data_IF_439920161918
#
_entry.id   IF_439920161918
#
_cell.length_a   1.000
_cell.length_b   1.000
_cell.length_c   1.000
_cell.angle_alpha   90.00
_cell.angle_beta   90.00
_cell.angle_gamma   90.00
#
_symmetry.space_group_name_H-M   'P 1'
#
loop_
_entity.id
_entity.type
_entity.pdbx_description
1 polymer ?
#
# COMPACT_ATOMS: atom_id res chain seq x y z
N UNK A 1 7.83 14.02 24.15
CA UNK A 1 7.89 14.06 25.42
C UNK A 1 9.67 14.34 25.57
N UNK A 2 10.20 13.29 24.83
CA UNK A 2 11.90 13.13 24.85
C UNK A 2 12.21 14.39 24.65
N UNK A 3 11.72 15.45 23.60
CA UNK A 3 12.29 16.40 22.66
C UNK A 3 12.68 17.70 24.05
N UNK A 4 11.25 17.56 25.11
CA UNK A 4 11.47 18.52 25.89
C UNK A 4 12.03 18.12 27.69
N UNK A 5 12.95 17.34 27.15
CA UNK A 5 13.60 16.41 28.26
C UNK A 5 15.09 16.63 28.01
N UNK A 6 15.45 16.85 26.76
CA UNK A 6 16.83 17.35 26.60
C UNK A 6 17.58 18.05 27.35
N UNK A 7 18.98 18.12 27.68
CA UNK A 7 19.86 19.55 28.14
C UNK A 7 20.32 20.19 26.55
N UNK A 8 19.57 21.27 26.90
CA UNK A 8 20.14 22.34 25.87
C UNK A 8 21.19 22.62 25.71
N UNK A 9 22.30 22.81 26.59
CA UNK A 9 23.43 22.29 26.34
C UNK A 9 24.15 21.39 25.41
N UNK A 10 23.85 20.41 26.10
CA UNK A 10 23.76 19.40 24.50
C UNK A 10 23.68 18.80 23.63
N UNK A 11 22.48 19.39 23.25
CA UNK A 11 21.50 19.89 22.34
C UNK A 11 22.33 20.90 21.24
N UNK A 12 22.96 21.81 21.81
CA UNK A 12 23.61 22.86 21.33
C UNK A 12 25.04 22.27 20.69
N UNK A 13 25.63 21.46 21.52
CA UNK A 13 26.96 21.20 21.29
C UNK A 13 26.99 20.29 19.82
N UNK A 14 25.96 19.01 20.15
CA UNK A 14 25.31 18.07 18.79
C UNK A 14 25.46 18.51 17.83
N UNK A 15 24.75 19.89 17.66
CA UNK A 15 24.20 20.34 16.69
C UNK A 15 25.56 21.35 15.81
N UNK A 16 26.62 22.04 17.04
CA UNK A 16 27.55 22.68 16.67
C UNK A 16 28.55 21.29 15.93
N UNK A 17 28.63 20.97 16.41
CA UNK A 17 29.40 19.43 16.24
C UNK A 17 29.27 19.16 14.40
N UNK A 18 27.83 18.56 14.76
CA UNK A 18 27.65 18.05 13.49
C UNK A 18 27.88 18.72 12.19
N UNK A 19 27.80 20.10 12.36
CA UNK A 19 27.51 21.37 11.33
C UNK A 19 29.47 21.77 11.38
N UNK A 20 30.49 21.42 11.79
CA UNK A 20 31.64 21.78 12.05
C UNK A 20 32.28 22.51 11.15
N UNK A 21 32.08 22.13 9.90
CA UNK A 21 32.28 23.34 8.45
C UNK A 21 31.60 24.80 8.33
N UNK A 22 30.40 25.01 9.38
CA UNK A 22 29.13 26.04 8.97
C UNK A 22 29.69 26.92 10.38
N UNK A 23 30.26 26.13 11.41
CA UNK A 23 29.71 26.84 13.03
C UNK A 23 31.00 27.33 13.34
N UNK A 24 32.25 27.72 12.26
CA UNK A 24 33.33 28.10 12.24
C UNK A 24 33.92 29.74 13.05
N UNK A 25 32.27 30.23 12.34
CA UNK A 25 32.06 31.47 13.23
C UNK A 25 31.77 31.88 14.63
N UNK A 26 32.45 32.62 15.29
CA UNK A 26 31.83 32.83 16.93
C UNK A 26 30.10 33.80 16.78
N UNK A 27 29.91 34.37 15.90
CA UNK A 27 28.76 34.72 15.85
C UNK A 27 27.69 34.18 14.91
N UNK A 28 27.91 32.95 14.34
CA UNK A 28 26.80 31.83 14.56
C UNK A 28 26.77 31.09 15.54
N UNK A 29 27.56 30.85 16.24
CA UNK A 29 27.62 29.96 17.21
C UNK A 29 26.35 30.34 18.81
N UNK A 30 26.90 32.06 18.75
CA UNK A 30 26.09 32.69 19.76
C UNK A 30 24.45 32.90 18.87
N UNK A 31 24.52 32.61 17.86
CA UNK A 31 23.23 33.00 17.12
C UNK A 31 22.74 31.17 17.61
N UNK A 32 23.46 30.35 17.44
CA UNK A 32 22.59 28.79 17.67
C UNK A 32 21.62 28.93 19.37
N UNK A 33 23.19 29.18 20.66
CA UNK A 33 23.15 29.11 21.53
C UNK A 33 21.55 30.30 21.99
N UNK A 34 21.56 31.52 21.45
CA UNK A 34 20.65 32.14 22.07
C UNK A 34 19.31 31.81 21.11
N UNK A 35 19.55 30.57 19.89
CA UNK A 35 18.07 30.24 19.73
C UNK A 35 17.53 29.08 20.40
N UNK A 36 18.57 28.30 20.39
CA UNK A 36 17.99 27.00 21.41
C UNK A 36 17.60 27.24 22.68
N UNK A 37 18.43 28.46 23.43
CA UNK A 37 17.73 28.69 24.71
C UNK A 37 16.80 29.45 25.11
N UNK A 38 16.26 30.06 23.77
CA UNK A 38 14.88 30.89 23.78
C UNK A 38 14.05 30.11 23.15
N UNK A 39 13.74 28.46 23.19
CA UNK A 39 12.91 27.84 22.48
C UNK A 39 11.69 27.49 23.78
N UNK A 40 10.42 27.95 24.19
CA UNK A 40 9.46 27.63 24.82
C UNK A 40 9.04 25.77 24.44
N UNK A 41 8.61 25.19 25.46
CA UNK A 41 8.22 23.57 25.02
C UNK A 41 7.00 24.52 23.98
N UNK A 42 6.29 25.20 23.68
CA UNK A 42 5.24 25.43 22.44
C UNK A 42 5.99 25.91 21.50
N UNK A 43 6.84 26.83 21.43
CA UNK A 43 7.77 27.09 20.82
C UNK A 43 8.66 25.67 19.72
N UNK A 44 8.75 24.14 20.33
CA UNK A 44 9.66 22.71 20.45
C UNK A 44 8.66 21.92 19.31
N UNK A 45 7.22 22.36 20.15
CA UNK A 45 5.97 21.79 19.59
C UNK A 45 5.37 22.15 18.00
N UNK A 46 5.86 23.55 17.88
CA UNK A 46 5.17 24.40 16.90
C UNK A 46 6.18 24.24 15.75
N UNK A 47 7.67 24.06 15.89
CA UNK A 47 8.63 23.26 15.01
C UNK A 47 8.62 22.01 14.79
N UNK A 48 8.36 20.83 15.84
CA UNK A 48 8.00 19.71 15.56
C UNK A 48 7.35 19.19 14.52
N UNK A 49 6.02 20.29 14.83
CA UNK A 49 4.58 20.06 13.70
C UNK A 49 5.35 20.69 12.68
N UNK A 50 5.91 21.54 11.95
CA UNK A 50 6.46 22.25 11.10
C UNK A 50 7.47 21.17 10.13
N UNK A 51 8.08 20.55 10.84
CA UNK A 51 9.37 19.93 10.41
C UNK A 51 8.64 18.29 9.87
N UNK A 52 7.77 17.56 10.64
CA UNK A 52 7.25 16.56 10.36
C UNK A 52 6.15 17.32 9.14
N UNK A 53 5.94 18.20 8.62
CA UNK A 53 5.08 18.65 7.43
C UNK A 53 5.50 18.67 6.57
N UNK A 54 6.92 19.04 6.36
CA UNK A 54 7.91 19.35 5.64
C UNK A 54 8.39 18.19 5.44
N UNK A 55 8.56 17.13 6.26
CA UNK A 55 9.09 15.48 5.70
C UNK A 55 8.04 15.21 5.03
N UNK A 56 6.94 14.84 5.46
CA UNK A 56 6.04 14.54 5.03
C UNK A 56 5.73 15.13 3.70
N UNK A 57 5.82 16.35 3.39
CA UNK A 57 6.31 16.97 1.90
C UNK A 57 7.22 16.59 1.14
N UNK A 58 8.26 16.19 1.68
CA UNK A 58 9.37 15.57 0.61
C UNK A 58 9.07 14.00 0.59
N UNK A 59 8.62 13.10 1.29
CA UNK A 59 7.91 12.07 0.97
C UNK A 59 7.19 11.66 0.19
N UNK A 60 6.59 12.83 -0.40
CA UNK A 60 5.33 13.22 -1.52
C UNK A 60 3.85 13.05 -0.85
N UNK A 61 3.93 12.46 1.16
CA UNK A 61 2.82 12.91 1.91
C UNK A 61 1.60 14.02 1.60
N UNK A 62 1.77 14.77 1.43
CA UNK A 62 0.98 15.81 0.33
C UNK A 62 -0.34 15.68 -0.37
N UNK A 63 0.02 14.40 -1.08
CA UNK A 63 -0.98 13.57 -1.81
C UNK A 63 -1.78 13.09 -0.89
N UNK A 64 -3.46 12.85 -1.46
CA UNK A 64 -4.05 11.90 -0.77
C UNK A 64 -3.87 10.55 -0.83
N UNK A 65 -3.47 9.77 0.36
CA UNK A 65 -3.10 8.49 0.73
C UNK A 65 -3.30 7.85 -0.78
N UNK A 66 -2.03 7.11 -1.72
CA UNK A 66 -2.57 6.51 -3.02
C UNK A 66 -1.92 5.01 -3.27
N UNK A 67 -2.66 4.29 -3.40
CA UNK A 67 -2.43 2.46 -3.37
C UNK A 67 -2.56 2.70 -5.23
N UNK A 68 -1.34 1.96 -5.57
CA UNK A 68 -1.52 1.11 -6.70
C UNK A 68 -1.60 -0.17 -6.83
N UNK A 69 -2.35 -0.88 -7.66
CA UNK A 69 -2.80 -2.20 -7.49
C UNK A 69 -2.23 -2.45 -8.92
N UNK A 70 -1.21 -3.15 -9.63
CA UNK A 70 -0.86 -4.30 -10.67
C UNK A 70 -1.36 -5.42 -10.54
N UNK A 71 -1.59 -5.68 -11.95
CA UNK A 71 -2.10 -7.06 -12.10
C UNK A 71 -0.95 -7.97 -12.95
N UNK A 72 -0.21 -8.74 -12.60
CA UNK A 72 1.37 -8.68 -12.86
C UNK A 72 0.71 -10.35 -13.55
N UNK A 73 1.15 -10.18 -15.22
CA UNK A 73 1.20 -11.55 -15.83
C UNK A 73 2.61 -12.47 -15.31
N UNK A 74 2.13 -13.71 -15.19
CA UNK A 74 3.06 -14.45 -14.69
C UNK A 74 3.07 -16.14 -15.25
N UNK A 75 3.70 -17.28 -15.05
CA UNK A 75 3.80 -18.67 -15.22
C UNK A 75 3.05 -19.23 -14.73
N UNK A 76 1.83 -19.98 -15.45
CA UNK A 76 1.16 -20.93 -14.26
C UNK A 76 1.94 -22.20 -13.76
N UNK A 77 1.53 -22.36 -12.50
CA UNK A 77 2.60 -23.51 -11.87
C UNK A 77 1.41 -24.62 -12.02
N UNK A 78 2.15 -26.20 -11.89
CA UNK A 78 1.62 -27.32 -11.83
C UNK A 78 0.93 -27.49 -10.92
N UNK A 79 -0.71 -28.07 -10.70
CA UNK A 79 -1.06 -28.67 -9.77
C UNK A 79 -0.91 -29.88 -9.79
N UNK A 80 0.31 -30.02 -9.00
CA UNK A 80 0.69 -31.90 -8.98
C UNK A 80 0.99 -32.03 -7.26
N UNK A 81 0.46 -31.08 -6.08
CA UNK A 81 0.50 -31.35 -5.44
C UNK A 81 1.73 -30.89 -4.50
N UNK A 82 2.57 -30.08 -5.05
CA UNK A 82 4.45 -29.57 -4.48
C UNK A 82 3.52 -28.13 -4.41
N UNK A 83 4.54 -27.86 -3.65
CA UNK A 83 4.43 -26.18 -3.41
C UNK A 83 5.66 -25.58 -4.46
N UNK A 84 5.24 -24.71 -5.20
CA UNK A 84 6.39 -23.71 -5.78
C UNK A 84 6.40 -22.31 -4.59
N UNK A 85 8.01 -21.42 -5.95
CA UNK A 85 7.75 -20.17 -5.32
C UNK A 85 7.12 -19.64 -6.45
N UNK A 86 6.74 -18.03 -6.33
CA UNK A 86 6.24 -17.29 -7.27
C UNK A 86 7.35 -17.18 -8.59
N UNK A 87 6.44 -17.45 -9.51
CA UNK A 87 7.21 -17.47 -11.03
C UNK A 87 7.49 -15.91 -11.04
N UNK A 88 8.59 -15.08 -12.18
CA UNK A 88 8.72 -13.82 -12.28
C UNK A 88 7.44 -13.00 -12.90
N UNK A 89 7.61 -12.15 -12.42
CA UNK A 89 6.30 -11.19 -14.06
C UNK A 89 6.57 -11.43 -15.35
N UNK A 90 5.58 -11.53 -16.08
CA UNK A 90 6.16 -11.69 -17.86
C UNK A 90 5.39 -10.17 -18.45
N UNK A 91 5.23 -8.97 -17.52
CA UNK A 91 4.61 -8.07 -17.75
C UNK A 91 2.82 -7.72 -16.78
N UNK A 92 2.67 -6.20 -17.09
CA UNK A 92 1.70 -6.21 -16.93
C UNK A 92 0.15 -6.62 -17.36
N UNK A 93 -0.77 -6.91 -16.59
CA UNK A 93 -2.11 -6.88 -17.30
C UNK A 93 -2.79 -5.57 -17.80
N UNK A 94 -3.21 -4.88 -18.78
CA UNK A 94 -3.74 -3.99 -19.01
C UNK A 94 -5.23 -3.86 -18.54
N UNK A 95 -5.36 -2.26 -18.22
CA UNK A 95 -6.65 -2.05 -17.35
C UNK A 95 -7.36 -1.13 -18.88
N UNK A 96 -8.71 -1.41 -18.77
CA UNK A 96 -9.50 -0.07 -19.57
C UNK A 96 -11.09 -0.14 -18.57
N UNK A 97 -11.26 1.48 -18.67
CA UNK A 97 -12.41 1.80 -18.05
C UNK A 97 -13.89 0.95 -19.12
N UNK A 98 -14.59 0.01 -17.61
CA UNK A 98 -15.78 -0.09 -18.69
C UNK A 98 -16.75 0.80 -19.57
N UNK A 99 -17.10 2.31 -18.72
CA UNK A 99 -17.32 3.25 -19.73
C UNK A 99 -17.16 3.48 -21.18
N UNK A 100 -15.91 3.25 -21.25
CA UNK A 100 -15.32 3.16 -22.68
C UNK A 100 -15.68 2.28 -23.47
N UNK A 101 -16.19 1.78 -23.12
CA UNK A 101 -16.84 -0.20 -23.93
C UNK A 101 -18.50 -0.47 -23.43
N UNK A 102 -19.41 0.82 -23.11
CA UNK A 102 -20.76 0.52 -22.60
C UNK A 102 -21.56 -0.07 -23.63
N UNK A 103 -21.36 -0.15 -24.58
CA UNK A 103 -22.38 0.12 -25.95
C UNK A 103 -21.74 -1.95 -26.34
N UNK A 104 -20.56 -2.25 -25.75
CA UNK A 104 -20.15 -3.46 -25.79
C UNK A 104 -19.81 -4.50 -24.80
N UNK A 105 -20.47 -4.22 -23.81
CA UNK A 105 -20.04 -4.63 -22.32
C UNK A 105 -21.47 -5.35 -22.20
N UNK A 106 -21.73 -6.69 -21.31
CA UNK A 106 -23.12 -6.72 -20.33
C UNK A 106 -23.35 -5.75 -19.95
N UNK A 107 -24.87 -5.88 -20.10
CA UNK A 107 -25.86 -4.82 -18.55
C UNK A 107 -24.93 -4.55 -17.38
N UNK A 108 -24.78 -5.62 -17.36
CA UNK A 108 -24.21 -5.67 -15.49
C UNK A 108 -23.14 -5.66 -14.97
N UNK A 109 -22.15 -5.40 -15.85
CA UNK A 109 -20.45 -4.84 -16.23
C UNK A 109 -20.99 -3.45 -15.64
N UNK A 110 -21.97 -3.25 -17.17
CA UNK A 110 -22.26 -1.33 -16.82
C UNK A 110 -22.67 -0.69 -15.35
N UNK A 111 -23.57 -1.39 -14.86
CA UNK A 111 -23.77 -1.18 -13.58
C UNK A 111 -23.21 -1.51 -12.64
N UNK A 112 -22.05 -2.07 -12.74
CA UNK A 112 -21.15 -2.08 -11.75
C UNK A 112 -19.82 -1.73 -11.60
N UNK A 113 -19.66 -1.08 -13.14
CA UNK A 113 -18.82 0.07 -12.91
C UNK A 113 -17.40 -0.38 -13.05
N UNK A 114 -16.37 -0.08 -12.88
CA UNK A 114 -14.46 -0.84 -13.03
C UNK A 114 -13.91 -0.38 -14.31
N UNK A 115 -13.26 -1.86 -14.17
CA UNK A 115 -12.13 -2.14 -15.42
C UNK A 115 -12.43 -3.15 -16.13
N UNK A 116 -12.03 -3.67 -17.27
CA UNK A 116 -11.80 -4.49 -18.06
C UNK A 116 -10.69 -4.68 -17.80
N UNK A 117 -9.70 -5.78 -17.93
CA UNK A 117 -8.68 -6.67 -17.48
C UNK A 117 -9.11 -7.77 -18.52
N UNK A 118 -8.53 -7.93 -20.19
CA UNK A 118 -8.52 -8.77 -20.51
C UNK A 118 -7.42 -10.12 -20.50
N UNK A 119 -7.56 -11.84 -20.32
CA UNK A 119 -6.98 -12.25 -19.41
C UNK A 119 -7.74 -13.94 -20.40
N UNK A 120 -6.41 -14.65 -21.05
CA UNK A 120 -7.12 -15.90 -22.02
C UNK A 120 -6.98 -16.84 -20.65
N UNK A 121 -7.98 -17.72 -21.36
CA UNK A 121 -7.85 -18.99 -20.07
C UNK A 121 -6.73 -19.79 -19.75
N UNK A 122 -6.65 -19.86 -19.01
CA UNK A 122 -5.08 -20.64 -18.05
C UNK A 122 -4.25 -19.70 -17.62
N UNK A 123 -4.52 -18.36 -18.38
CA UNK A 123 -2.73 -17.46 -17.75
C UNK A 123 -2.69 -17.42 -16.40
N UNK A 124 -2.18 -17.57 -15.87
CA UNK A 124 -1.84 -16.94 -14.03
C UNK A 124 -1.44 -15.22 -14.19
N UNK A 125 -1.94 -14.89 -12.54
CA UNK A 125 -1.39 -13.84 -12.52
C UNK A 125 -1.16 -13.73 -10.69
N UNK A 126 -0.61 -12.33 -10.19
CA UNK A 126 -0.43 -11.75 -8.97
C UNK A 126 -1.00 -10.51 -9.24
N UNK A 127 -1.16 -9.87 -7.66
CA UNK A 127 -1.10 -8.65 -7.35
C UNK A 127 -0.11 -8.01 -6.76
N UNK A 128 0.22 -6.78 -7.04
CA UNK A 128 1.37 -5.79 -6.88
C UNK A 128 1.11 -4.70 -6.41
N UNK A 129 0.89 -4.08 -5.14
CA UNK A 129 0.70 -3.04 -4.41
C UNK A 129 1.58 -2.48 -3.92
N UNK A 130 1.93 -0.83 -4.74
CA UNK A 130 2.46 0.21 -4.76
C UNK A 130 2.17 1.33 -3.64
N UNK A 131 2.40 1.35 -3.00
CA UNK A 131 2.50 3.07 -2.31
C UNK A 131 3.16 3.11 -0.94
N UNK A 132 3.08 4.20 -0.29
CA UNK A 132 4.06 4.20 0.75
C UNK A 132 2.89 4.63 2.21
N UNK A 133 2.00 5.23 1.73
CA UNK A 133 0.73 5.27 2.58
C UNK A 133 0.18 4.07 2.65
N UNK A 134 -0.30 3.91 4.20
CA UNK A 134 -0.82 2.38 4.47
C UNK A 134 -2.48 1.97 4.35
N UNK A 135 -2.68 1.36 3.79
CA UNK A 135 -4.07 1.03 2.96
C UNK A 135 -4.54 -0.74 3.88
N UNK A 136 -5.57 -0.81 3.97
CA UNK A 136 -5.98 -2.08 4.31
C UNK A 136 -6.50 -2.95 3.07
N UNK A 137 -6.29 -3.74 2.62
CA UNK A 137 -6.84 -4.28 0.97
C UNK A 137 -7.58 -5.26 1.35
N UNK A 138 -9.15 -5.39 0.55
CA UNK A 138 -9.77 -6.42 0.72
C UNK A 138 -9.68 -6.85 -0.90
N UNK A 139 -9.59 -8.26 -0.90
CA UNK A 139 -9.76 -8.82 -2.91
C UNK A 139 -10.44 -10.13 -2.83
N UNK A 140 -11.17 -10.02 -3.62
CA UNK A 140 -12.45 -11.13 -4.01
C UNK A 140 -12.56 -11.22 -5.77
N UNK A 141 -12.25 -12.43 -5.45
CA UNK A 141 -12.79 -13.26 -7.02
C UNK A 141 -14.21 -14.09 -7.20
N UNK A 142 -15.00 -13.62 -7.25
CA UNK A 142 -16.73 -14.15 -7.82
C UNK A 142 -17.31 -13.96 -6.26
N UNK A 143 -16.40 -12.66 -5.56
CA UNK A 143 -17.39 -13.09 -4.16
C UNK A 143 -16.78 -13.42 -3.03
N UNK A 144 -15.64 -14.72 -3.51
CA UNK A 144 -15.09 -15.05 -2.58
C UNK A 144 -13.82 -14.23 -2.34
N UNK A 145 -13.40 -14.30 -0.65
CA UNK A 145 -12.55 -13.34 -0.23
C UNK A 145 -11.06 -14.38 -0.66
N UNK A 146 -10.43 -13.59 -0.65
CA UNK A 146 -9.12 -14.38 -1.19
C UNK A 146 -7.67 -14.41 -0.25
N UNK A 147 -8.21 -13.67 1.31
CA UNK A 147 -7.29 -13.68 2.51
C UNK A 147 -8.10 -14.75 3.11
N UNK A 148 -8.99 -14.64 3.28
CA UNK A 148 -10.02 -15.75 4.54
C UNK A 148 -10.18 -16.92 4.00
N UNK A 149 -10.08 -17.02 2.36
CA UNK A 149 -11.24 -18.06 1.85
C UNK A 149 -12.71 -17.84 2.03
N UNK A 150 -13.22 -16.82 3.29
CA UNK A 150 -14.93 -16.61 2.93
C UNK A 150 -15.55 -16.04 2.06
N UNK A 151 -16.81 -15.98 1.84
CA UNK A 151 -18.00 -14.93 1.43
C UNK A 151 -17.55 -13.41 1.27
N UNK A 152 -17.67 -12.90 0.52
CA UNK A 152 -17.30 -11.77 0.56
C UNK A 152 -18.14 -10.39 1.54
N UNK A 153 -17.45 -10.10 2.93
CA UNK A 153 -18.36 -9.87 3.70
C UNK A 153 -18.08 -8.09 3.66
N UNK A 154 -19.29 -6.62 4.00
CA UNK A 154 -18.56 -5.62 4.15
C UNK A 154 -17.86 -5.29 5.42
N UNK A 155 -16.98 -4.67 5.02
CA UNK A 155 -15.57 -3.52 5.91
C UNK A 155 -14.53 -5.17 6.25
N UNK A 156 -13.98 -4.75 7.21
CA UNK A 156 -12.83 -4.90 7.59
C UNK A 156 -13.05 -6.31 8.11
N UNK A 157 -12.82 -7.83 8.44
CA UNK A 157 -13.03 -8.76 9.46
C UNK A 157 -11.38 -8.94 10.22
N UNK A 158 -11.03 -8.69 10.90
CA UNK A 158 -9.58 -9.19 11.37
C UNK A 158 -9.46 -10.51 12.41
N UNK A 159 -10.90 -11.48 12.87
CA UNK A 159 -10.31 -12.70 12.88
C UNK A 159 -11.67 -13.71 12.54
N UNK A 160 -11.45 -13.97 11.15
CA UNK A 160 -10.27 -14.54 10.73
C UNK A 160 -10.08 -13.02 9.76
N UNK A 161 -8.89 -12.73 9.95
CA UNK A 161 -8.39 -11.92 8.95
C UNK A 161 -8.87 -11.87 7.51
N UNK A 162 -9.52 -10.58 6.71
CA UNK A 162 -9.91 -10.64 5.25
C UNK A 162 -9.47 -9.54 4.34
N UNK A 163 -8.44 -9.33 4.89
CA UNK A 163 -7.50 -7.91 3.99
C UNK A 163 -5.87 -7.98 4.47
N UNK A 164 -5.36 -7.64 3.11
CA UNK A 164 -3.52 -7.47 3.48
C UNK A 164 -3.41 -5.93 3.64
N UNK A 165 -2.61 -5.61 4.03
CA UNK A 165 -1.85 -4.41 5.12
C UNK A 165 -0.28 -4.03 3.93
N UNK A 166 -0.99 -2.70 3.14
CA UNK A 166 0.67 -2.34 2.14
C UNK A 166 0.88 -1.05 3.25
N UNK A 167 2.27 -0.59 2.90
CA UNK A 167 3.23 -1.18 2.15
C UNK A 167 3.60 -2.79 2.89
N UNK A 168 3.44 -3.15 4.21
CA UNK A 168 3.77 -4.61 4.70
C UNK A 168 3.53 -5.88 3.77
N UNK A 169 2.84 -5.93 3.06
CA UNK A 169 2.54 -7.50 1.77
C UNK A 169 2.34 -6.24 1.15
N UNK A 170 3.40 -6.40 0.08
CA UNK A 170 3.75 -5.97 -1.08
C UNK A 170 3.07 -6.17 -2.10
N UNK A 171 2.46 -7.97 -1.80
CA UNK A 171 1.62 -8.25 -3.04
C UNK A 171 1.33 -9.57 -2.70
N UNK A 172 0.39 -9.86 -3.94
CA UNK A 172 -0.85 -11.54 -3.37
C UNK A 172 -0.46 -12.14 -3.95
N UNK A 173 -0.13 -13.70 -4.18
CA UNK A 173 0.16 -14.51 -5.23
C UNK A 173 -1.59 -14.98 -5.66
N UNK A 174 -2.03 -15.29 -5.04
CA UNK A 174 -3.33 -15.93 -5.05
C UNK A 174 -4.15 -16.11 -3.75
N UNK A 175 -5.34 -17.22 -3.78
CA UNK A 175 -6.01 -17.46 -2.96
C UNK A 175 -5.22 -18.05 -1.32
N UNK A 176 -5.35 -17.67 -0.46
CA UNK A 176 -5.28 -18.25 1.06
C UNK A 176 -5.45 -19.56 1.47
N UNK A 177 -5.20 -20.76 1.23
CA UNK A 177 -5.86 -22.07 1.54
C UNK A 177 -6.04 -22.18 3.32
N UNK A 178 -4.53 -22.18 3.58
CA UNK A 178 -3.61 -22.53 4.77
C UNK A 178 -2.86 -21.36 4.90
N UNK A 179 -2.22 -21.37 6.42
CA UNK A 179 -1.03 -20.96 6.85
C UNK A 179 0.62 -21.15 6.03
N UNK A 180 0.64 -19.78 5.50
CA UNK A 180 2.13 -19.96 4.48
C UNK A 180 1.73 -20.85 3.00
N UNK A 181 0.56 -21.41 2.55
CA UNK A 181 -0.23 -21.97 1.24
C UNK A 181 -1.52 -20.96 0.61
N UNK A 182 -0.63 -20.77 -0.60
CA UNK A 182 -1.20 -20.37 -1.96
C UNK A 182 -1.49 -20.91 -2.77
N UNK A 183 -2.96 -20.90 -3.40
CA UNK A 183 -3.49 -21.17 -4.37
C UNK A 183 -3.18 -20.19 -5.74
N UNK A 184 -2.51 -20.09 -6.54
CA UNK A 184 -2.02 -19.36 -7.75
C UNK A 184 -3.30 -19.03 -8.24
N UNK A 185 -3.87 -17.82 -8.70
CA UNK A 185 -4.67 -16.95 -9.35
C UNK A 185 -4.48 -17.34 -11.00
N UNK A 186 -5.52 -18.42 -11.47
CA UNK A 186 -5.47 -18.85 -12.38
C UNK A 186 -7.44 -18.33 -13.34
N UNK A 187 -7.10 -17.96 -14.70
CA UNK A 187 -8.05 -17.76 -15.15
C UNK A 187 -8.91 -18.99 -15.84
N UNK A 188 -10.08 -18.62 -15.46
CA UNK A 188 -11.24 -19.97 -15.91
C UNK A 188 -12.23 -19.64 -16.45
N UNK A 189 -13.34 -19.94 -17.01
CA UNK A 189 -14.63 -19.72 -17.83
C UNK A 189 -15.29 -19.61 -16.80
N UNK A 190 -15.90 -18.95 -16.54
CA UNK A 190 -16.88 -18.63 -15.37
C UNK A 190 -18.26 -19.61 -15.93
N UNK A 191 -19.01 -19.91 -15.23
CA UNK A 191 -20.12 -21.18 -15.71
C UNK A 191 -19.58 -22.52 -16.29
N UNK A 192 -18.41 -22.98 -16.14
CA UNK A 192 -17.76 -24.40 -16.33
C UNK A 192 -17.76 -25.17 -14.59
N UNK A 193 -17.64 -24.64 -13.79
CA UNK A 193 -18.02 -25.16 -12.49
C UNK A 193 -15.89 -25.41 -12.13
N UNK A 194 -14.98 -24.13 -12.79
CA UNK A 194 -13.75 -24.27 -12.53
C UNK A 194 -13.28 -23.49 -11.68
N UNK A 195 -14.41 -22.03 -11.71
CA UNK A 195 -13.45 -20.52 -10.80
C UNK A 195 -14.20 -21.18 -9.32
N UNK A 196 -13.44 -20.52 -8.45
CA UNK A 196 -13.07 -20.66 -6.82
C UNK A 196 -14.81 -20.03 -6.84
N UNK A 197 -15.89 -19.37 -7.24
CA UNK A 197 -16.99 -18.85 -7.13
C UNK A 197 -17.84 -20.05 -6.83
N UNK A 198 -17.50 -20.88 -8.12
CA UNK A 198 -18.59 -21.93 -8.48
C UNK A 198 -18.30 -23.00 -7.56
N UNK A 199 -17.21 -23.47 -7.67
CA UNK A 199 -16.20 -24.25 -5.89
C UNK A 199 -17.09 -24.14 -5.08
N UNK A 200 -17.20 -22.90 -4.70
CA UNK A 200 -17.62 -22.55 -3.03
C UNK A 200 -18.99 -22.17 -2.74
N UNK A 201 -19.50 -21.73 -3.53
CA UNK A 201 -20.97 -20.90 -3.62
C UNK A 201 -22.30 -22.11 -4.52
N UNK A 202 -21.68 -22.53 -5.81
CA UNK A 202 -22.43 -23.34 -6.51
C UNK A 202 -22.89 -22.32 -7.46
N UNK A 203 -22.57 -21.58 -7.69
CA UNK A 203 -22.95 -19.93 -8.48
C UNK A 203 -21.84 -19.47 -9.31
N UNK A 204 -22.26 -19.31 -10.84
CA UNK A 204 -21.30 -18.43 -11.67
C UNK A 204 -22.03 -17.12 -11.99
N UNK A 205 -22.13 -16.27 -11.03
CA UNK A 205 -22.72 -15.02 -10.83
C UNK A 205 -22.14 -13.41 -11.24
N UNK A 206 -21.08 -13.44 -10.47
CA UNK A 206 -20.44 -12.63 -10.50
C UNK A 206 -18.77 -12.24 -11.31
N UNK A 207 -18.32 -13.46 -11.24
CA UNK A 207 -16.79 -13.56 -11.64
C UNK A 207 -15.88 -12.73 -11.38
N UNK A 208 -14.48 -12.23 -12.05
CA UNK A 208 -13.80 -10.98 -11.75
C UNK A 208 -13.13 -11.13 -10.38
N UNK A 209 -12.43 -10.11 -10.23
CA UNK A 209 -11.69 -9.67 -9.50
C UNK A 209 -12.49 -7.87 -8.60
N UNK A 210 -12.91 -8.52 -7.15
CA UNK A 210 -13.22 -7.24 -6.37
C UNK A 210 -12.58 -6.96 -5.21
N UNK A 211 -12.19 -5.27 -5.69
CA UNK A 211 -11.27 -4.82 -4.58
C UNK A 211 -12.01 -3.85 -3.80
N UNK A 212 -11.25 -3.54 -2.05
CA UNK A 212 -11.60 -2.64 -1.69
C UNK A 212 -10.42 -1.84 -1.20
N UNK A 213 -9.97 -0.94 -0.72
CA UNK A 213 -9.19 -0.54 -0.15
C UNK A 213 -9.30 0.84 1.22
N UNK A 214 -9.37 0.68 1.87
CA UNK A 214 -9.36 1.22 2.92
C UNK A 214 -8.07 1.97 3.37
N UNK A 215 -7.91 3.22 3.53
CA UNK A 215 -6.86 3.81 3.74
C UNK A 215 -6.76 3.87 5.41
N UNK A 216 -5.74 4.37 6.21
CA UNK A 216 -5.30 4.65 7.15
C UNK A 216 -6.00 6.19 8.03
N UNK A 217 -6.31 5.93 8.79
CA UNK A 217 -6.99 7.39 9.28
C UNK A 217 -6.16 8.49 9.47
N UNK A 218 -5.55 9.57 8.82
CA UNK A 218 -4.40 10.20 9.23
C UNK A 218 -3.90 10.59 10.45
N UNK A 219 -4.71 10.34 11.50
CA UNK A 219 -4.04 10.55 13.02
C UNK A 219 -3.58 9.18 12.84
N UNK A 220 -4.09 8.24 12.43
CA UNK A 220 -2.97 7.11 12.88
C UNK A 220 -1.93 6.82 12.34
N UNK A 221 -2.19 7.43 11.29
CA UNK A 221 -0.88 7.84 10.40
C UNK A 221 0.58 8.19 10.83
N UNK A 222 -0.35 9.33 11.63
CA UNK A 222 0.90 10.41 12.34
C UNK A 222 1.54 10.13 13.59
N UNK A 223 0.67 9.11 14.23
CA UNK A 223 1.15 8.72 15.79
C UNK A 223 1.59 7.60 15.37
N UNK A 224 1.37 6.47 14.42
CA UNK A 224 2.37 5.00 14.38
C UNK A 224 3.31 5.05 13.52
N UNK A 225 2.94 5.64 12.12
CA UNK A 225 4.08 5.65 11.49
C UNK A 225 4.89 6.59 11.16
N UNK A 226 4.29 8.00 11.37
CA UNK A 226 5.63 9.27 11.26
C UNK A 226 6.20 9.29 12.59
N UNK A 227 5.13 9.74 13.49
CA UNK A 227 6.06 10.09 15.04
C UNK A 227 7.09 9.37 15.73
N UNK A 228 7.42 7.65 15.00
CA UNK A 228 8.31 7.04 15.69
C UNK A 228 9.68 6.90 14.77
N UNK A 229 9.68 7.10 13.72
CA UNK A 229 10.70 7.34 12.71
C UNK A 229 11.30 9.62 12.53
N UNK A 230 10.16 10.44 13.49
CA UNK A 230 11.19 11.38 13.12
C UNK A 230 12.39 11.71 14.36
N UNK A 231 13.16 12.28 14.09
CA UNK A 231 14.31 12.76 14.97
C UNK A 231 13.81 12.79 16.59
N UNK A 232 14.66 12.03 17.11
CA UNK A 232 14.08 12.20 18.88
C UNK A 232 15.22 13.07 19.06
N UNK A 233 16.04 13.66 18.83
CA UNK A 233 17.06 14.79 19.22
C UNK A 233 16.48 16.00 18.78
N UNK A 234 15.92 17.61 19.39
CA UNK A 234 16.55 18.89 19.07
C UNK A 234 16.96 19.37 18.64
N UNK A 235 18.31 18.74 17.84
CA UNK A 235 19.36 19.28 17.41
C UNK A 235 19.29 18.79 15.90
N UNK A 236 18.12 17.81 15.32
CA UNK A 236 17.83 17.59 13.68
C UNK A 236 16.69 18.32 13.28
N UNK A 237 16.10 19.05 14.14
CA UNK A 237 14.64 20.04 14.10
C UNK A 237 15.45 21.55 14.40
N UNK A 238 17.04 21.63 14.29
CA UNK A 238 17.61 23.17 14.32
C UNK A 238 17.67 23.14 12.81
N UNK A 239 17.81 22.39 12.34
CA UNK A 239 18.22 22.29 10.56
C UNK A 239 17.70 23.28 10.19
N UNK A 240 15.69 23.55 10.01
CA UNK A 240 14.33 24.13 9.76
C UNK A 240 14.89 25.77 10.12
N UNK A 241 15.51 25.48 11.30
CA UNK A 241 15.26 26.86 12.00
C UNK A 241 16.78 27.93 11.63
N UNK A 242 17.94 27.25 10.78
CA UNK A 242 18.80 28.39 10.56
C UNK A 242 19.26 28.08 8.75
N UNK A 243 19.34 29.14 8.01
CA UNK A 243 19.31 28.91 6.79
C UNK A 243 20.11 27.76 6.09
N UNK A 244 19.81 27.05 4.96
CA UNK A 244 20.10 26.06 4.37
C UNK A 244 21.47 26.23 3.42
N UNK A 245 22.44 24.98 3.76
CA UNK A 245 23.56 25.32 2.74
C UNK A 245 23.26 23.73 1.94
N UNK A 246 22.64 23.29 1.25
CA UNK A 246 22.70 22.50 0.15
C UNK A 246 21.42 22.62 -1.17
N UNK A 247 22.06 22.55 -2.22
CA UNK A 247 21.82 22.22 -3.63
C UNK A 247 20.81 21.12 -3.83
N UNK A 248 20.12 20.09 -4.40
CA UNK A 248 18.85 19.54 -4.54
C UNK A 248 19.54 18.68 -5.73
N UNK A 249 19.34 17.45 -5.73
CA UNK A 249 19.33 16.63 -7.13
C UNK A 249 18.48 15.43 -7.50
N UNK A 250 17.94 15.84 -8.62
CA UNK A 250 16.50 15.22 -9.13
C UNK A 250 16.54 13.25 -9.69
N UNK A 251 15.95 12.82 -9.59
CA UNK A 251 15.62 11.36 -10.17
C UNK A 251 14.02 11.19 -10.84
N UNK A 252 14.73 10.85 -12.25
CA UNK A 252 13.37 10.72 -13.05
C UNK A 252 13.01 8.95 -13.41
N UNK A 253 11.55 8.91 -13.45
CA UNK A 253 10.93 7.00 -13.49
C UNK A 253 10.36 7.04 -15.01
N UNK A 254 10.41 5.97 -15.61
CA UNK A 254 9.80 5.06 -17.23
C UNK A 254 9.17 4.81 -17.09
N UNK A 255 7.94 4.43 -18.24
CA UNK A 255 6.59 4.07 -18.57
C UNK A 255 6.78 2.77 -19.77
N UNK A 256 6.06 1.16 -19.65
CA UNK A 256 5.46 0.99 -20.85
C UNK A 256 4.54 -0.05 -20.12
N UNK A 257 3.47 -0.59 -20.39
CA UNK A 257 2.33 -0.91 -21.62
C UNK A 257 2.56 -2.40 -21.75
N UNK A 258 1.28 -3.29 -22.04
CA UNK A 258 0.17 -3.30 -21.96
C UNK A 258 -0.79 -4.27 -22.65
N UNK A 259 -1.29 -5.54 -22.42
CA UNK A 259 -2.88 -6.37 -22.69
C UNK A 259 -3.05 -7.52 -22.70
N UNK A 260 -4.36 -8.42 -22.58
CA UNK A 260 -5.43 -8.24 -22.13
C UNK A 260 -5.76 -9.92 -21.57
N UNK A 261 -6.91 -10.23 -20.89
CA UNK A 261 -7.69 -10.84 -20.03
C UNK A 261 -8.73 -12.17 -19.83
N UNK A 262 -9.30 -12.45 -18.67
CA UNK A 262 -10.36 -13.43 -18.07
C UNK A 262 -10.52 -13.33 -16.61
N UNK A 263 -11.40 -14.79 -15.69
CA UNK A 263 -11.13 -14.14 -14.51
C UNK A 263 -10.58 -15.60 -14.17
N UNK A 264 -10.96 -15.82 -12.32
CA UNK A 264 -9.98 -16.95 -11.81
C UNK A 264 -9.99 -17.88 -11.31
N UNK A 265 -9.28 -19.17 -11.16
CA UNK A 265 -9.54 -20.06 -10.35
C UNK A 265 -8.21 -20.30 -9.42
N UNK A 266 -8.32 -21.37 -8.85
CA UNK A 266 -6.97 -21.05 -7.72
C UNK A 266 -6.44 -22.60 -8.73
N UNK A 267 -5.36 -22.09 -8.79
CA UNK A 267 -3.95 -22.68 -9.48
C UNK A 267 -3.14 -23.76 -8.58
N UNK A 268 -2.34 -23.76 -9.23
CA UNK A 268 -1.09 -24.91 -7.93
C UNK A 268 -0.70 -24.23 -6.61
N UNK A 269 0.53 -25.09 -5.98
CA UNK A 269 0.28 -24.16 -4.76
C UNK A 269 1.93 -23.58 -4.53
N UNK A 270 1.49 -22.22 -3.93
CA UNK A 270 2.62 -21.34 -3.91
C UNK A 270 3.03 -21.49 -2.23
N UNK A 271 4.06 -21.12 -2.21
CA UNK A 271 4.48 -20.28 -0.76
C UNK A 271 4.29 -19.25 -0.46
N UNK A 272 3.65 -18.68 0.51
CA UNK A 272 3.47 -17.26 0.49
C UNK A 272 2.60 -17.46 2.27
N UNK A 273 3.14 -16.04 3.10
CA UNK A 273 2.45 -15.97 4.06
C UNK A 273 1.51 -14.39 4.23
N UNK A 274 0.45 -14.41 4.38
CA UNK A 274 -0.42 -13.44 4.75
C UNK A 274 0.09 -12.65 5.80
N UNK A 275 0.30 -11.55 6.56
CA UNK A 275 1.16 -10.63 7.11
C UNK A 275 -0.05 -10.74 8.24
N UNK A 276 -0.02 -10.72 9.38
CA UNK A 276 -0.78 -10.26 10.67
C UNK A 276 -0.85 -8.20 10.44
N UNK A 277 -2.18 -8.09 10.40
CA UNK A 277 -2.47 -6.80 10.88
C UNK A 277 -1.80 -6.40 11.75
N UNK A 278 -0.50 -4.96 11.96
CA UNK A 278 -0.07 -4.32 13.26
C UNK A 278 -1.05 -3.45 13.87
N UNK A 279 -1.59 -2.81 13.02
CA UNK A 279 -2.80 -1.73 13.18
C UNK A 279 -4.09 -2.82 13.70
N UNK A 280 -4.94 -1.43 14.55
CA UNK A 280 -6.19 -1.86 14.87
C UNK A 280 -7.48 -1.30 14.35
N UNK A 281 -8.70 -2.13 14.46
CA UNK A 281 -10.07 -1.65 13.45
C UNK A 281 -9.83 -0.59 13.51
N UNK A 282 -9.82 0.49 14.45
CA UNK A 282 -9.67 1.55 14.53
C UNK A 282 -8.93 2.74 13.47
N UNK A 283 -7.50 2.09 13.30
CA UNK A 283 -7.04 3.17 12.40
C UNK A 283 -7.44 3.31 11.19
N UNK A 284 -8.35 2.29 10.70
CA UNK A 284 -8.66 2.52 9.07
C UNK A 284 -10.17 2.90 9.16
N UNK A 285 -10.08 4.37 7.97
CA UNK A 285 -11.05 4.57 7.91
C UNK A 285 -12.15 3.61 7.13
N UNK A 286 -13.08 3.91 7.55
CA UNK A 286 -14.37 2.66 6.56
C UNK A 286 -15.09 3.88 5.69
N UNK A 287 -15.10 5.03 6.30
CA UNK A 287 -16.30 5.77 5.59
C UNK A 287 -15.46 6.24 4.17
N UNK A 288 -14.49 6.48 4.01
CA UNK A 288 -13.42 6.58 2.63
C UNK A 288 -12.83 5.95 1.80
N UNK A 289 -13.39 4.74 2.03
CA UNK A 289 -12.99 3.28 1.12
C UNK A 289 -13.34 3.37 -0.21
N UNK A 290 -12.14 3.66 -0.76
CA UNK A 290 -12.72 2.60 -2.67
C UNK A 290 -12.87 1.77 -2.84
N UNK A 291 -13.86 1.46 -4.07
CA UNK A 291 -13.53 0.16 -4.35
C UNK A 291 -13.65 0.46 -5.76
N UNK A 292 -13.30 -0.92 -6.68
CA UNK A 292 -13.10 -1.84 -8.28
C UNK A 292 -13.57 -2.77 -8.25
N UNK A 293 -14.45 -2.80 -9.58
CA UNK A 293 -14.87 -3.96 -10.01
C UNK A 293 -13.82 -4.19 -10.69
N UNK A 294 -12.76 -5.51 -11.67
CA UNK A 294 -12.18 -6.05 -12.25
C UNK A 294 -12.89 -6.71 -13.39
N UNK A 295 -13.80 -6.58 -13.67
CA UNK A 295 -13.99 -7.76 -14.90
C UNK A 295 -12.92 -8.21 -16.17
N UNK A 296 -13.03 -9.68 -16.32
CA UNK A 296 -12.12 -10.30 -17.13
C UNK A 296 -13.41 -11.05 -18.14
N UNK A 297 -12.07 -10.22 -19.27
CA UNK A 297 -12.70 -10.68 -20.54
C UNK A 297 -11.59 -11.75 -21.40
N UNK A 298 -11.95 -12.63 -22.39
CA UNK A 298 -11.07 -12.73 -23.41
C UNK A 298 -11.12 -12.18 -24.64
#
# INVERSE_FOLDING_TARGET
PTLLAEDRETVIEQFLDANHALCSSPEYQEKVRTTVTGLSAENIEKLLRKHVKKQAQSYGYNEPGIVEIEFERTLRIPDDGKTYYLPPSLGRFPLRHVEDYAGRVPPEWKERGGVLMPMYQAEALWLYFRGSYPFAIKIGAGRINAVSGESWKPGLNRDPQDYVVTPDQPWLDGFAVEKGVIRQFVAMPLGAGYSIEEQLSGKAEFGGIQLQAFPMKAQSFFEKELLPELPTRLADILEDLLPPWRTESQIEYCRCCESPGMGLGAGGRMKQEIYADRHGPQDWDMEHSSSCFVHLCD
#
